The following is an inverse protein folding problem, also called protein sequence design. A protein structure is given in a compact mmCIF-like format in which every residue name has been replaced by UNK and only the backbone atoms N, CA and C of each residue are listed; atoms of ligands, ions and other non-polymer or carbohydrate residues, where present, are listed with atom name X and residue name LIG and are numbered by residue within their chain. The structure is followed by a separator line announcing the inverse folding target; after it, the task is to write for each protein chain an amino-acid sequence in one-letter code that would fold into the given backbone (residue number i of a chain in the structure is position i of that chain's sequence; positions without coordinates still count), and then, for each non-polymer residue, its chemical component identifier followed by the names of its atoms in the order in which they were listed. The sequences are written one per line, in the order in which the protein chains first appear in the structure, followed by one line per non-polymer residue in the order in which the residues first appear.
data_IF_947345574263
#
_entry.id   IF_947345574263
#
_cell.length_a   1.000
_cell.length_b   1.000
_cell.length_c   1.000
_cell.angle_alpha   90.00
_cell.angle_beta   90.00
_cell.angle_gamma   90.00
#
_symmetry.space_group_name_H-M   'P 1'
#
loop_
_entity.id
_entity.type
_entity.pdbx_description
1 polymer ?
#
# COMPACT_ATOMS: atom_id res chain seq x y z
N UNK A 1 15.54 -12.95 -3.04
CA UNK A 1 13.97 -13.49 -3.04
C UNK A 1 13.89 -14.91 -3.21
N UNK A 2 13.49 -15.29 -1.51
CA UNK A 2 12.73 -16.45 -0.98
C UNK A 2 11.58 -15.97 -0.44
N UNK A 3 10.44 -16.47 -1.00
CA UNK A 3 8.69 -16.35 -0.69
C UNK A 3 8.05 -15.49 -1.60
N UNK A 4 8.30 -15.34 -2.39
CA UNK A 4 7.48 -14.87 -3.34
C UNK A 4 6.71 -15.66 -4.21
N UNK A 5 5.71 -16.05 -4.44
CA UNK A 5 4.83 -16.95 -5.01
C UNK A 5 3.59 -16.20 -5.80
N UNK A 6 3.94 -17.19 -7.52
CA UNK A 6 2.85 -16.61 -8.44
C UNK A 6 2.37 -17.72 -9.17
N UNK A 7 1.75 -17.32 -10.10
CA UNK A 7 1.15 -19.05 -11.16
C UNK A 7 2.03 -19.25 -11.96
N UNK A 8 2.57 -20.12 -12.11
CA UNK A 8 3.72 -21.03 -13.43
C UNK A 8 2.73 -20.58 -14.97
N UNK A 9 3.58 -20.31 -15.93
CA UNK A 9 3.40 -20.43 -16.70
C UNK A 9 3.04 -18.88 -17.24
N UNK A 10 2.79 -17.95 -16.57
CA UNK A 10 2.85 -15.88 -16.59
C UNK A 10 3.90 -15.37 -16.47
N UNK A 11 4.34 -14.30 -17.70
CA UNK A 11 5.56 -13.18 -18.05
C UNK A 11 5.19 -12.64 -16.31
N UNK A 12 5.78 -12.56 -15.45
CA UNK A 12 5.83 -11.73 -14.18
C UNK A 12 6.04 -9.92 -14.76
N UNK A 13 5.51 -9.17 -14.46
CA UNK A 13 5.33 -8.00 -15.18
C UNK A 13 5.56 -7.17 -14.35
N UNK A 14 6.29 -5.43 -14.70
CA UNK A 14 6.25 -4.46 -14.17
C UNK A 14 5.70 -4.34 -12.94
N UNK A 15 4.54 -4.46 -13.42
CA UNK A 15 3.21 -3.95 -12.49
C UNK A 15 2.96 -5.14 -10.80
N UNK A 16 3.12 -6.50 -11.32
CA UNK A 16 3.27 -7.97 -10.44
C UNK A 16 4.99 -6.61 -9.37
N UNK A 17 6.41 -7.25 -10.25
CA UNK A 17 7.07 -6.40 -9.07
C UNK A 17 7.04 -5.17 -8.39
N UNK A 18 6.38 -4.43 -9.10
CA UNK A 18 6.11 -3.03 -8.18
C UNK A 18 5.34 -3.28 -6.56
N UNK A 19 4.27 -4.68 -7.24
CA UNK A 19 3.51 -5.30 -6.27
C UNK A 19 4.30 -5.47 -5.17
N UNK A 20 5.38 -6.31 -5.52
CA UNK A 20 6.16 -6.74 -4.83
C UNK A 20 6.84 -6.04 -3.85
N UNK A 21 7.45 -5.08 -4.46
CA UNK A 21 8.81 -4.55 -3.76
C UNK A 21 8.02 -3.13 -2.73
N UNK A 22 6.63 -2.72 -3.11
CA UNK A 22 5.81 -1.83 -1.89
C UNK A 22 5.44 -2.86 -0.78
N UNK A 23 5.04 -4.29 -1.12
CA UNK A 23 4.40 -5.15 0.45
C UNK A 23 5.95 -4.99 0.91
N UNK A 24 7.40 -5.37 0.47
CA UNK A 24 8.28 -5.81 1.05
C UNK A 24 8.73 -5.00 1.63
N UNK A 25 8.77 -3.09 1.32
CA UNK A 25 9.16 -2.09 1.78
C UNK A 25 8.60 -1.75 2.76
N UNK A 26 7.06 -2.08 3.13
CA UNK A 26 5.92 -1.81 4.04
C UNK A 26 5.39 -2.99 4.39
N UNK A 27 5.78 -3.59 5.80
CA UNK A 27 4.93 -4.86 6.37
C UNK A 27 3.89 -4.64 6.87
N UNK A 28 3.68 -3.43 7.21
CA UNK A 28 2.04 -2.85 7.38
C UNK A 28 1.45 -3.10 6.42
N UNK A 29 1.58 -3.30 5.58
CA UNK A 29 0.63 -3.30 3.90
C UNK A 29 0.28 -5.02 4.26
N UNK A 30 -1.29 -5.18 4.57
CA UNK A 30 -1.53 -6.69 4.46
C UNK A 30 -1.76 -6.93 2.87
N UNK A 31 -2.42 -6.19 2.28
CA UNK A 31 -2.85 -6.33 0.54
C UNK A 31 -2.64 -5.10 0.13
N UNK A 32 -2.51 -5.09 -1.33
CA UNK A 32 -2.17 -4.18 -2.15
C UNK A 32 -2.69 -4.48 -3.57
N UNK A 33 -3.93 -4.16 -3.86
CA UNK A 33 -4.16 -4.47 -5.36
C UNK A 33 -4.50 -3.09 -6.25
N UNK A 34 -3.67 -3.61 -7.74
CA UNK A 34 -4.08 -2.50 -8.45
C UNK A 34 -5.30 -2.88 -9.44
N UNK A 35 -6.25 -1.83 -9.50
CA UNK A 35 -7.21 -1.87 -10.75
C UNK A 35 -6.86 -1.60 -11.86
N UNK A 36 -6.88 -1.74 -12.91
CA UNK A 36 -6.49 -1.20 -14.47
C UNK A 36 -7.96 -0.32 -15.20
N UNK A 37 -9.46 -0.69 -14.69
CA UNK A 37 -10.57 0.02 -14.70
C UNK A 37 -11.01 0.90 -14.37
N UNK A 38 -10.36 1.15 -13.53
CA UNK A 38 -10.71 2.29 -11.88
C UNK A 38 -9.10 3.27 -12.06
N UNK A 39 -8.09 2.81 -12.82
CA UNK A 39 -7.43 3.12 -12.69
C UNK A 39 -6.24 3.68 -11.02
N UNK A 40 -6.63 3.03 -9.95
CA UNK A 40 -6.15 3.14 -8.83
C UNK A 40 -5.76 1.66 -7.81
N UNK A 41 -5.00 2.48 -7.47
CA UNK A 41 -4.25 1.06 -5.87
C UNK A 41 -5.26 1.16 -4.81
N UNK A 42 -5.54 0.20 -4.46
CA UNK A 42 -6.06 -0.13 -2.93
C UNK A 42 -5.13 -0.59 -2.41
N UNK A 43 -4.91 0.14 -1.16
CA UNK A 43 -4.08 -0.54 0.49
C UNK A 43 -4.93 -0.91 1.34
N UNK A 44 -4.60 -2.04 2.11
CA UNK A 44 -5.41 -2.97 3.32
C UNK A 44 -4.19 -2.60 4.29
N UNK A 45 -5.36 -1.82 5.35
CA UNK A 45 -4.16 -2.76 6.99
C UNK A 45 -4.96 -3.01 7.51
N UNK A 46 -4.50 -4.00 8.70
CA UNK A 46 -5.20 -5.01 9.51
C UNK A 46 -4.82 -4.35 11.27
N UNK A 47 -5.56 -3.94 12.24
CA UNK A 47 -5.37 -3.89 13.20
C UNK A 47 -5.96 -4.81 14.60
N UNK A 48 -5.40 -5.64 15.19
CA UNK A 48 -5.72 -6.75 16.11
C UNK A 48 -6.25 -6.44 17.11
N UNK A 49 -7.39 -4.94 17.01
CA UNK A 49 -8.59 -4.54 17.55
C UNK A 49 -9.47 -3.82 16.68
N UNK A 50 -10.50 -3.82 17.47
CA UNK A 50 -11.65 -3.05 17.01
C UNK A 50 -11.90 -1.29 17.22
N UNK A 51 -11.62 -0.46 16.29
CA UNK A 51 -11.53 0.43 16.64
C UNK A 51 -13.13 0.87 17.24
N UNK A 52 -13.14 2.33 18.30
CA UNK A 52 -14.52 2.67 18.40
C UNK A 52 -15.06 4.11 16.70
N UNK A 53 -16.27 4.40 16.77
CA UNK A 53 -16.11 5.08 16.00
C UNK A 53 -16.10 6.85 15.90
N UNK A 54 -15.59 6.92 17.04
CA UNK A 54 -14.63 8.23 17.09
C UNK A 54 -13.18 7.86 16.62
N UNK A 55 -12.47 6.80 16.76
CA UNK A 55 -10.95 7.15 16.37
C UNK A 55 -11.22 6.74 14.92
N UNK A 56 -12.32 5.85 14.57
CA UNK A 56 -12.24 5.52 13.06
C UNK A 56 -12.09 6.96 12.11
N UNK A 57 -12.87 7.95 13.01
CA UNK A 57 -13.07 9.06 12.47
C UNK A 57 -12.09 10.32 12.56
N UNK A 58 -11.53 10.33 13.66
CA UNK A 58 -10.23 10.78 13.95
C UNK A 58 -9.25 10.31 13.25
N UNK A 59 -9.03 9.10 12.85
CA UNK A 59 -7.64 8.47 11.89
C UNK A 59 -8.00 9.00 10.21
N UNK A 60 -8.86 8.90 10.04
CA UNK A 60 -9.52 9.09 8.54
C UNK A 60 -9.17 10.65 8.74
N UNK A 61 -10.08 11.31 9.46
CA UNK A 61 -9.70 12.51 9.36
C UNK A 61 -8.49 13.53 9.10
N UNK A 62 -7.49 12.69 10.18
CA UNK A 62 -6.04 13.09 10.38
C UNK A 62 -5.01 12.68 8.56
N UNK A 63 -5.42 11.46 8.41
CA UNK A 63 -4.61 10.81 7.06
C UNK A 63 -5.54 11.42 6.18
N UNK A 64 -6.41 11.75 5.62
CA UNK A 64 -7.32 13.07 4.65
C UNK A 64 -6.55 14.25 4.76
N UNK A 65 -6.36 14.92 6.06
CA UNK A 65 -5.59 16.35 5.75
C UNK A 65 -4.05 16.35 5.30
N UNK A 66 -3.25 15.14 6.07
CA UNK A 66 -2.30 14.75 5.72
C UNK A 66 -2.03 14.63 4.08
N UNK A 67 -2.51 13.82 3.49
CA UNK A 67 -2.43 13.63 2.40
C UNK A 67 -3.09 14.61 1.33
N UNK A 68 -3.74 15.26 1.70
CA UNK A 68 -4.17 16.83 0.63
C UNK A 68 -3.21 17.75 1.09
N UNK A 69 -2.62 18.05 2.59
CA UNK A 69 -1.88 19.09 2.59
C UNK A 69 -0.41 18.59 1.99
N UNK A 70 0.29 17.33 1.73
CA UNK A 70 1.12 16.67 1.00
C UNK A 70 0.77 17.08 -0.64
N UNK A 71 -0.17 16.67 -0.88
CA UNK A 71 -0.99 16.54 -2.50
C UNK A 71 -0.50 18.61 -2.92
N UNK A 72 -0.81 19.42 -1.98
CA UNK A 72 -1.30 20.81 -2.14
C UNK A 72 0.51 21.26 -2.29
N UNK A 73 1.36 20.87 -1.22
CA UNK A 73 2.93 20.93 -1.09
C UNK A 73 3.34 20.62 -2.57
N UNK A 74 3.40 19.15 -3.09
CA UNK A 74 4.14 18.92 -4.22
C UNK A 74 2.77 19.19 -5.68
N UNK A 75 1.90 20.66 -5.70
CA UNK A 75 0.92 21.29 -6.41
C UNK A 75 0.34 19.89 -7.33
N UNK A 76 0.43 18.67 -6.49
CA UNK A 76 -0.97 17.95 -7.32
C UNK A 76 -2.26 17.63 -7.04
N UNK A 77 -2.55 16.99 -8.12
CA UNK A 77 -4.49 16.75 -7.59
C UNK A 77 -4.69 15.25 -7.71
N UNK A 78 -5.68 14.96 -6.72
CA UNK A 78 -6.16 13.19 -6.61
C UNK A 78 -7.12 13.32 -7.40
N UNK A 79 -7.45 12.04 -8.44
CA UNK A 79 -8.44 12.21 -8.89
C UNK A 79 -9.46 10.88 -7.96
N UNK A 80 -8.58 9.90 -7.58
CA UNK A 80 -8.90 9.12 -6.16
C UNK A 80 -8.24 9.15 -5.07
N UNK A 81 -8.85 10.19 -3.91
CA UNK A 81 -8.48 9.44 -2.46
C UNK A 81 -10.04 9.14 -1.89
N UNK A 82 -9.77 8.01 -1.30
CA UNK A 82 -11.15 7.59 -0.39
C UNK A 82 -10.31 6.84 0.91
N UNK A 83 -10.42 7.32 2.22
CA UNK A 83 -9.73 6.19 2.88
C UNK A 83 -11.41 5.44 3.45
N UNK A 84 -11.11 4.35 3.90
CA UNK A 84 -12.42 3.54 4.45
C UNK A 84 -12.32 2.74 5.51
N UNK A 85 -12.82 3.01 6.69
CA UNK A 85 -12.34 1.59 7.64
C UNK A 85 -13.83 0.81 7.91
N UNK A 86 -13.46 -0.60 8.27
CA UNK A 86 -14.61 -1.86 8.34
C UNK A 86 -13.96 -2.23 10.18
N UNK A 87 -15.27 -3.21 10.71
CA UNK A 87 -14.76 -4.00 11.36
C UNK A 87 -15.30 -4.87 11.32
N UNK A 88 -14.48 -6.45 11.87
CA UNK A 88 -14.99 -7.21 11.64
C UNK A 88 -14.29 -8.42 12.82
N UNK A 89 -15.16 -9.13 13.50
CA UNK A 89 -14.61 -10.02 14.24
C UNK A 89 -13.57 -9.86 15.47
N UNK A 90 -13.79 -8.15 15.98
CA UNK A 90 -12.69 -7.92 16.77
C UNK A 90 -11.54 -7.43 16.10
N UNK A 91 -11.53 -7.45 15.04
CA UNK A 91 -10.17 -5.98 13.68
C UNK A 91 -10.95 -5.29 13.34
N UNK A 92 -9.69 -4.27 13.11
CA UNK A 92 -10.09 -2.62 12.04
C UNK A 92 -9.59 -2.98 10.98
N UNK A 93 -10.30 -3.12 9.58
CA UNK A 93 -9.48 -2.71 8.43
C UNK A 93 -9.78 -1.77 7.68
N UNK A 94 -8.55 -1.18 7.58
CA UNK A 94 -8.27 0.32 7.23
C UNK A 94 -7.66 0.31 5.71
N UNK A 95 -8.57 0.86 4.67
CA UNK A 95 -8.68 0.70 3.20
C UNK A 95 -7.89 2.21 2.86
N UNK A 96 -7.09 2.70 2.01
CA UNK A 96 -6.59 3.57 1.63
C UNK A 96 -6.77 3.43 0.03
N UNK A 97 -7.40 4.13 -1.17
CA UNK A 97 -7.60 3.87 -2.23
C UNK A 97 -7.36 5.09 -3.18
N UNK A 98 -6.35 5.14 -3.75
CA UNK A 98 -5.70 6.08 -4.42
C UNK A 98 -5.32 5.73 -6.36
N UNK A 99 -5.56 6.53 -6.52
CA UNK A 99 -5.16 7.05 -8.76
C UNK A 99 -4.03 7.19 -8.66
N UNK A 100 -3.67 6.07 -9.91
CA UNK A 100 -1.84 5.84 -9.73
C UNK A 100 -1.31 7.04 -10.56
N UNK A 101 -1.94 7.77 -11.06
CA UNK A 101 -1.56 8.87 -11.88
C UNK A 101 -0.80 9.48 -10.98
N UNK A 102 -1.20 10.41 -9.92
CA UNK A 102 -0.99 11.18 -9.03
C UNK A 102 -0.31 10.48 -7.37
N UNK A 103 -0.27 9.07 -7.71
CA UNK A 103 0.55 8.26 -6.18
C UNK A 103 1.88 8.34 -6.23
N UNK A 104 2.68 8.59 -4.88
CA UNK A 104 3.89 8.56 -5.24
C UNK A 104 4.39 7.96 -3.70
N UNK A 105 5.25 7.50 -3.40
CA UNK A 105 6.14 6.73 -2.39
C UNK A 105 5.80 7.25 -1.19
N UNK A 106 6.50 8.61 -1.40
CA UNK A 106 6.03 9.11 -0.09
C UNK A 106 4.54 9.25 0.49
N UNK A 107 3.65 9.19 -0.04
CA UNK A 107 1.79 9.04 0.67
C UNK A 107 2.24 7.95 1.54
N UNK A 108 2.70 6.93 0.98
CA UNK A 108 2.61 5.23 1.77
C UNK A 108 3.06 5.65 3.19
N UNK A 109 4.21 5.91 3.04
CA UNK A 109 5.26 6.30 4.03
C UNK A 109 4.69 7.20 5.30
N UNK A 110 4.10 8.66 4.59
CA UNK A 110 3.16 9.02 5.51
C UNK A 110 2.09 8.24 6.24
N UNK A 111 1.28 8.01 5.18
CA UNK A 111 0.35 6.90 5.98
C UNK A 111 1.01 6.08 7.15
N UNK A 112 1.58 5.14 6.85
CA UNK A 112 2.21 4.34 7.74
C UNK A 112 3.12 5.05 9.14
N UNK A 113 3.28 6.45 9.10
CA UNK A 113 4.19 7.01 9.84
C UNK A 113 2.90 7.62 10.75
N UNK A 114 1.84 7.89 10.16
CA UNK A 114 0.78 8.45 11.00
C UNK A 114 0.29 7.18 12.09
N UNK A 115 0.10 6.09 10.98
CA UNK A 115 -0.54 4.96 11.80
C UNK A 115 0.42 4.42 13.13
N UNK A 116 1.47 4.39 12.32
CA UNK A 116 2.60 4.16 13.85
C UNK A 116 3.03 4.95 15.07
N UNK A 117 2.45 6.43 14.77
CA UNK A 117 2.24 7.05 15.76
C UNK A 117 1.40 6.76 16.98
N UNK A 118 0.31 6.00 16.71
CA UNK A 118 -0.75 5.81 17.60
C UNK A 118 -0.62 4.26 17.83
N UNK A 119 -0.64 3.67 16.69
CA UNK A 119 -1.44 2.30 16.68
C UNK A 119 -0.07 1.25 16.27
N UNK A 120 1.25 1.70 16.36
CA UNK A 120 2.49 0.42 16.09
C UNK A 120 2.25 -0.89 16.89
N UNK A 121 1.53 -0.83 18.12
CA UNK A 121 1.22 -2.16 19.33
C UNK A 121 0.27 -2.68 18.31
N UNK A 122 -0.91 -2.13 17.80
CA UNK A 122 -2.01 -2.73 17.00
C UNK A 122 -2.21 -3.07 15.75
N UNK A 123 -1.12 -2.69 14.89
CA UNK A 123 -0.61 -3.08 13.43
C UNK A 123 -0.60 -4.40 13.36
N UNK A 124 -1.15 -5.27 12.37
CA UNK A 124 -0.25 -6.39 12.45
C UNK A 124 0.78 -5.99 11.06
N UNK A 125 1.71 -6.38 11.68
CA UNK A 125 2.89 -6.43 10.34
C UNK A 125 3.84 -7.19 10.93
N UNK A 126 4.74 -8.13 9.16
CA UNK A 126 5.60 -8.92 9.52
C UNK A 126 7.19 -8.25 10.26
N UNK A 127 7.81 -9.19 11.21
CA UNK A 127 9.08 -8.70 11.79
C UNK A 127 10.10 -8.13 10.93
N UNK A 128 10.67 -6.88 10.55
CA UNK A 128 11.96 -6.55 9.85
C UNK A 128 12.81 -6.66 10.27
N UNK A 129 13.48 -7.89 9.61
CA UNK A 129 15.06 -8.45 9.90
C UNK A 129 15.83 -7.15 9.21
N UNK A 130 16.79 -6.45 9.99
CA UNK A 130 17.16 -5.04 9.89
C UNK A 130 17.63 -4.65 8.58
N UNK A 131 17.15 -3.87 7.53
CA UNK A 131 17.97 -4.26 5.73
C UNK A 131 18.66 -2.49 6.66
N UNK A 132 19.83 -2.93 5.95
CA UNK A 132 20.53 -1.60 5.92
C UNK A 132 20.56 -0.20 5.20
N UNK A 133 20.29 1.08 5.77
CA UNK A 133 20.11 2.44 5.22
C UNK A 133 20.33 2.43 4.10
N UNK A 134 21.62 1.42 3.11
CA UNK A 134 21.90 2.13 1.48
C UNK A 134 21.26 1.10 0.96
N UNK A 135 20.78 -0.28 1.40
CA UNK A 135 19.71 -1.12 0.82
C UNK A 135 18.47 -0.76 0.61
N UNK A 136 17.58 0.06 1.52
CA UNK A 136 16.49 1.06 1.70
C UNK A 136 16.47 1.94 0.92
N UNK A 137 17.32 2.80 0.60
CA UNK A 137 17.27 3.97 0.05
C UNK A 137 17.63 3.06 -1.68
N UNK A 138 17.92 2.49 -1.92
CA UNK A 138 18.02 1.43 -2.44
C UNK A 138 16.91 1.17 -3.76
N UNK A 139 16.09 0.62 -2.52
CA UNK A 139 14.75 0.02 -2.94
C UNK A 139 13.61 1.47 -2.86
N UNK A 140 13.99 2.56 -2.49
CA UNK A 140 13.04 3.36 -2.85
C UNK A 140 13.04 4.18 -3.90
N UNK A 141 14.48 4.54 -4.64
CA UNK A 141 14.06 4.55 -5.87
C UNK A 141 14.18 4.13 -7.12
N UNK A 142 14.75 2.49 -6.74
CA UNK A 142 13.83 1.35 -7.78
C UNK A 142 12.24 1.62 -7.90
N UNK A 143 11.55 1.73 -6.70
CA UNK A 143 9.86 1.66 -6.21
C UNK A 143 9.63 3.11 -7.25
N UNK A 144 9.99 4.25 -7.03
CA UNK A 144 9.82 5.67 -7.91
C UNK A 144 9.91 5.55 -9.05
N UNK A 145 10.70 4.79 -9.16
CA UNK A 145 11.24 4.56 -11.15
C UNK A 145 10.29 3.52 -11.60
N UNK A 146 9.89 2.48 -10.86
CA UNK A 146 8.51 1.10 -11.10
C UNK A 146 6.76 2.29 -11.04
N UNK A 147 7.09 2.99 -10.05
CA UNK A 147 5.56 3.84 -9.83
C UNK A 147 5.58 4.96 -11.85
N UNK A 148 7.06 5.10 -12.38
CA UNK A 148 6.84 6.14 -12.89
C UNK A 148 6.55 5.61 -14.59
N UNK A 149 7.23 4.24 -14.10
CA UNK A 149 7.18 3.31 -15.41
C UNK A 149 5.63 2.75 -15.57
N UNK A 150 4.95 2.51 -14.70
CA UNK A 150 3.18 2.26 -14.26
C UNK A 150 2.49 3.02 -14.95
N UNK A 151 2.63 4.87 -14.38
CA UNK A 151 1.85 5.91 -15.21
C UNK A 151 1.69 5.91 -16.81
N UNK A 152 2.78 5.47 -17.40
CA UNK A 152 2.92 5.35 -18.56
C UNK A 152 2.38 4.21 -19.75
N UNK A 153 2.16 3.16 -19.05
CA UNK A 153 1.88 1.80 -19.16
C UNK A 153 0.46 1.77 -19.13
N UNK A 154 -0.24 1.10 -20.04
CA UNK A 154 -1.68 0.43 -19.96
C UNK A 154 -1.77 -0.80 -19.12
N UNK A 155 -2.42 -0.73 -18.40
CA UNK A 155 -2.49 -1.64 -17.40
C UNK A 155 -3.83 -2.54 -17.75
N UNK A 156 -3.67 -4.69 -18.17
CA UNK A 156 -4.48 -4.92 -18.68
C UNK A 156 -5.24 -5.47 -17.82
N UNK A 157 -4.39 -6.17 -16.66
CA UNK A 157 -4.91 -6.81 -15.51
C UNK A 157 -5.25 -6.25 -14.01
N UNK A 158 -6.36 -7.16 -13.87
CA UNK A 158 -6.71 -6.73 -12.39
C UNK A 158 -5.67 -7.81 -11.09
N UNK A 159 -4.93 -7.03 -10.95
CA UNK A 159 -3.10 -7.73 -9.50
C UNK A 159 -3.87 -7.37 -7.77
N UNK A 160 -3.86 -8.34 -7.69
CA UNK A 160 -3.68 -8.16 -5.92
C UNK A 160 -2.47 -9.19 -5.19
N UNK A 161 -1.60 -8.28 -4.57
CA UNK A 161 -0.48 -8.54 -3.53
C UNK A 161 -1.29 -8.97 -2.44
N UNK A 162 -1.19 -10.11 -1.58
CA UNK A 162 -1.17 -10.53 -0.52
C UNK A 162 -0.55 -10.79 0.44
N UNK A 163 0.18 -10.00 1.60
CA UNK A 163 0.81 -10.68 2.46
C UNK A 163 0.47 -11.81 3.40
N UNK A 164 1.13 -12.75 3.43
CA UNK A 164 0.88 -14.21 4.35
C UNK A 164 2.17 -14.55 4.79
N UNK A 165 1.94 -14.66 6.35
CA UNK A 165 3.23 -15.34 7.00
C UNK A 165 4.75 -14.69 6.94
N UNK A 166 5.18 -13.78 6.57
CA UNK A 166 6.33 -13.07 5.65
C UNK A 166 6.78 -13.66 4.30
N UNK A 167 5.65 -13.88 3.54
CA UNK A 167 5.53 -14.50 2.43
C UNK A 167 4.28 -13.10 1.65
N UNK A 168 5.07 -12.88 0.50
CA UNK A 168 4.11 -11.96 -0.51
C UNK A 168 3.31 -12.89 -1.51
N UNK A 169 2.45 -13.25 -1.79
CA UNK A 169 1.78 -13.83 -3.13
C UNK A 169 0.87 -12.91 -3.90
N UNK A 170 0.94 -12.87 -5.27
CA UNK A 170 0.03 -12.18 -6.23
C UNK A 170 -0.58 -13.19 -7.11
N UNK A 171 -1.81 -12.48 -7.40
CA UNK A 171 -2.77 -13.23 -7.93
C UNK A 171 -3.69 -12.11 -8.58
N UNK A 172 -3.82 -12.59 -10.23
CA UNK A 172 -4.57 -12.15 -11.25
C UNK A 172 -5.90 -12.25 -11.41
N UNK A 173 -6.89 -11.17 -11.23
CA UNK A 173 -8.08 -11.85 -11.69
C UNK A 173 -8.42 -11.31 -13.54
N UNK A 174 -8.46 -12.29 -14.19
CA UNK A 174 -8.78 -12.71 -15.84
C UNK A 174 -9.90 -12.30 -15.51
#
# INVERSE_FOLDING_TARGET
MKGVFWKEGEPFTNSMSLIVSLLIRYPEIATLSLNPEEGSFAFSFIFKRAFSPAEIKELRENLTESLYAMLELNHQQATVLKISCRKSKGFSFLELKRDIISFSQEEITLVIGIIASKYNQEIIRDQEEGIAEDEQLFQEEMIDHMLEDLKDTRQERRLIGIREEGRVMIFNHS
#
